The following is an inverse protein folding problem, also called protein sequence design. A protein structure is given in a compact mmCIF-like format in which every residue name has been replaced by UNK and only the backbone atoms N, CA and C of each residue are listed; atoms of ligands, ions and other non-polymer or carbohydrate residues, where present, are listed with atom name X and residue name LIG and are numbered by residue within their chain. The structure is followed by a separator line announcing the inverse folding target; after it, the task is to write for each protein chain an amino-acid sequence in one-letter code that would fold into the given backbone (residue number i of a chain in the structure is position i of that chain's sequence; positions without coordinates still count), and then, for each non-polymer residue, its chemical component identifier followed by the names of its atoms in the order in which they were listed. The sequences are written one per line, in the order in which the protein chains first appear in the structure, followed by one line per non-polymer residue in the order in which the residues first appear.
data_IF_614470831890
#
_entry.id   IF_614470831890
#
_cell.length_a   1.000
_cell.length_b   1.000
_cell.length_c   1.000
_cell.angle_alpha   90.00
_cell.angle_beta   90.00
_cell.angle_gamma   90.00
#
_symmetry.space_group_name_H-M   'P 1'
#
loop_
_entity.id
_entity.type
_entity.pdbx_description
1 polymer ?
#
# COMPACT_ATOMS: atom_id res chain seq x y z
N UNK A 1 -9.04 8.54 4.73
CA UNK A 1 -7.88 9.07 5.27
C UNK A 1 -7.06 8.04 6.54
N UNK A 2 -5.97 7.63 6.14
CA UNK A 2 -5.76 5.85 7.06
C UNK A 2 -4.43 6.55 7.70
N UNK A 3 -4.19 7.53 7.92
CA UNK A 3 -3.25 7.57 9.36
C UNK A 3 -4.04 8.36 10.36
N UNK A 4 -4.16 8.08 11.44
CA UNK A 4 -5.01 7.90 12.71
C UNK A 4 -5.54 10.23 12.90
N UNK A 5 -4.60 10.78 12.36
CA UNK A 5 -5.08 12.35 12.26
C UNK A 5 -5.48 12.39 11.14
N UNK A 6 -6.43 11.50 10.07
CA UNK A 6 -7.23 12.12 9.07
C UNK A 6 -5.72 12.40 7.77
N UNK A 7 -4.79 12.27 8.04
CA UNK A 7 -3.70 12.36 6.94
C UNK A 7 -3.57 11.40 5.57
N UNK A 8 -3.35 11.64 4.50
CA UNK A 8 -3.21 10.85 3.58
C UNK A 8 -2.11 9.96 4.08
N UNK A 9 -2.32 8.61 4.01
CA UNK A 9 -1.06 7.59 4.30
C UNK A 9 -1.67 6.12 4.17
N UNK A 10 -1.61 5.42 2.70
CA UNK A 10 -2.09 4.59 2.28
C UNK A 10 -1.41 3.48 2.79
N UNK A 11 -1.62 2.17 2.43
CA UNK A 11 -1.60 0.82 3.04
C UNK A 11 0.12 0.62 2.43
N UNK A 12 0.14 0.96 1.11
CA UNK A 12 1.59 0.88 0.56
C UNK A 12 2.85 1.43 1.08
N UNK A 13 2.38 2.50 1.75
CA UNK A 13 3.92 3.54 1.85
C UNK A 13 3.97 2.89 3.35
N UNK A 14 2.65 2.19 4.29
CA UNK A 14 3.36 2.00 5.93
C UNK A 14 3.82 0.40 5.58
N UNK A 15 3.42 -0.39 4.52
CA UNK A 15 4.78 -1.24 3.98
C UNK A 15 5.94 -0.78 3.88
N UNK A 16 6.27 0.15 3.06
CA UNK A 16 7.12 0.39 3.02
C UNK A 16 8.09 0.73 4.15
N UNK A 17 7.25 1.60 4.88
CA UNK A 17 7.85 2.35 6.43
C UNK A 17 7.71 0.90 7.46
N UNK A 18 7.36 -0.03 7.45
CA UNK A 18 7.19 -1.61 8.56
C UNK A 18 8.35 -2.21 8.13
N UNK A 19 8.83 -2.17 6.32
CA UNK A 19 10.19 -2.61 5.86
C UNK A 19 11.43 -1.93 5.93
N UNK A 20 11.29 -0.99 6.04
CA UNK A 20 12.72 0.31 5.54
C UNK A 20 12.69 1.02 6.63
N UNK A 21 11.64 1.24 7.10
CA UNK A 21 11.42 2.67 7.41
C UNK A 21 11.50 3.84 6.65
N UNK A 22 11.27 5.28 7.03
CA UNK A 22 10.97 6.15 6.37
C UNK A 22 12.12 6.83 5.57
N UNK A 23 13.35 6.68 6.30
CA UNK A 23 14.65 7.37 5.83
C UNK A 23 15.63 6.14 5.34
N UNK A 24 14.62 4.71 5.24
CA UNK A 24 16.01 3.80 4.89
C UNK A 24 16.56 2.75 5.78
N UNK A 25 16.26 3.69 7.16
CA UNK A 25 17.51 3.21 8.34
C UNK A 25 16.95 2.48 9.26
N UNK A 26 15.65 1.71 9.02
CA UNK A 26 14.95 0.74 9.62
C UNK A 26 13.89 1.50 10.32
N UNK A 27 12.76 0.40 10.58
CA UNK A 27 11.24 0.86 11.54
C UNK A 27 11.56 1.38 12.55
N UNK A 28 11.11 2.39 13.25
CA UNK A 28 10.86 2.97 14.42
C UNK A 28 9.77 2.16 15.61
N UNK A 29 9.91 1.11 16.40
CA UNK A 29 9.33 0.82 17.26
C UNK A 29 8.24 1.38 17.59
N UNK A 30 7.97 2.50 18.15
CA UNK A 30 7.18 3.19 18.51
C UNK A 30 6.01 4.23 17.14
N UNK A 31 6.30 3.18 16.04
CA UNK A 31 5.91 3.94 14.76
C UNK A 31 4.41 3.80 14.90
N UNK A 32 3.37 4.67 15.19
CA UNK A 32 1.92 4.87 14.86
C UNK A 32 1.32 4.91 12.96
N UNK A 33 2.20 4.74 12.55
CA UNK A 33 2.18 4.78 11.07
C UNK A 33 1.75 6.04 10.71
N UNK A 34 1.90 7.05 11.07
CA UNK A 34 1.56 8.57 10.36
C UNK A 34 2.35 9.36 9.38
N UNK A 35 1.48 10.23 9.21
CA UNK A 35 2.41 10.56 7.84
C UNK A 35 3.04 11.60 8.05
N UNK A 36 3.34 12.15 8.96
CA UNK A 36 3.58 13.37 9.95
C UNK A 36 5.52 12.75 10.18
N UNK A 37 5.54 11.35 10.68
CA UNK A 37 6.71 10.49 11.02
C UNK A 37 6.68 10.98 12.55
N UNK A 38 5.65 11.15 13.06
CA UNK A 38 5.44 11.32 14.59
C UNK A 38 5.39 10.33 15.41
N UNK A 39 5.16 9.91 16.66
CA UNK A 39 4.48 9.04 17.50
C UNK A 39 3.43 9.40 17.78
N UNK A 40 2.60 8.07 17.76
CA UNK A 40 0.83 8.02 17.93
C UNK A 40 0.53 9.29 18.58
N UNK A 41 0.92 9.40 19.86
CA UNK A 41 0.61 10.80 20.31
C UNK A 41 0.80 12.12 19.74
N UNK A 42 1.64 12.26 18.86
CA UNK A 42 2.20 13.49 17.95
C UNK A 42 3.18 13.93 18.72
N UNK A 43 3.88 13.78 19.79
CA UNK A 43 4.65 14.89 20.68
C UNK A 43 6.19 14.61 20.31
N UNK A 44 6.72 13.25 19.60
CA UNK A 44 7.85 13.05 19.74
C UNK A 44 8.00 12.77 17.86
N UNK A 45 9.34 13.74 17.01
CA UNK A 45 9.62 13.23 15.76
C UNK A 45 10.31 11.79 15.49
N UNK A 46 9.72 10.67 15.09
CA UNK A 46 10.69 9.81 14.86
C UNK A 46 11.63 9.14 14.26
N UNK A 47 11.46 9.70 12.93
CA UNK A 47 13.01 10.61 11.81
C UNK A 47 12.90 11.72 11.43
N UNK A 48 13.75 11.94 12.41
CA UNK A 48 14.67 13.34 12.18
C UNK A 48 15.72 13.08 10.87
N UNK A 49 15.72 14.74 10.48
CA UNK A 49 16.94 14.32 9.20
C UNK A 49 18.33 13.97 9.94
N UNK A 50 18.50 14.44 11.19
CA UNK A 50 19.78 13.85 11.86
C UNK A 50 19.53 13.19 13.20
N UNK A 51 19.08 11.81 12.90
CA UNK A 51 18.68 10.48 13.83
C UNK A 51 20.00 10.84 14.85
N UNK A 52 20.07 10.72 16.57
CA UNK A 52 20.69 10.31 17.19
C UNK A 52 21.05 8.90 17.46
N UNK A 53 21.97 8.42 18.61
CA UNK A 53 22.82 7.15 18.44
C UNK A 53 20.88 6.64 18.56
N UNK A 54 20.71 6.78 20.14
CA UNK A 54 19.03 6.25 20.93
C UNK A 54 17.99 5.80 20.12
N UNK A 55 17.89 6.57 18.97
CA UNK A 55 16.69 6.83 17.80
C UNK A 55 17.42 5.68 17.11
N UNK A 56 18.38 5.72 16.68
CA UNK A 56 19.00 4.56 15.66
C UNK A 56 18.84 3.12 16.39
N UNK A 57 19.13 3.22 17.53
CA UNK A 57 18.95 1.98 17.89
C UNK A 57 17.44 1.63 18.92
N UNK A 58 16.69 2.28 18.71
CA UNK A 58 15.10 1.72 19.30
C UNK A 58 14.39 1.65 17.46
N UNK A 59 15.30 1.24 16.48
CA UNK A 59 14.95 1.07 14.97
C UNK A 59 15.13 -0.29 15.09
N UNK A 60 14.46 -1.05 14.24
CA UNK A 60 14.11 -2.41 13.69
C UNK A 60 14.43 -2.49 12.09
N UNK A 61 15.58 -3.37 11.62
CA UNK A 61 15.78 -3.86 10.40
C UNK A 61 16.87 -2.27 10.12
N UNK A 62 17.08 -2.74 8.79
CA UNK A 62 15.85 -2.32 7.66
C UNK A 62 15.66 -3.81 7.47
N UNK A 63 14.27 -4.65 7.11
CA UNK A 63 14.50 -5.88 6.76
C UNK A 63 14.44 -6.50 5.84
N UNK A 64 15.20 -5.46 4.55
CA UNK A 64 15.44 -5.66 2.90
C UNK A 64 16.78 -4.49 2.91
N UNK A 65 17.47 -5.10 2.25
CA UNK A 65 18.98 -4.54 1.69
C UNK A 65 18.45 -3.58 1.16
N UNK A 66 18.65 -1.96 0.70
CA UNK A 66 18.20 -1.27 0.04
C UNK A 66 18.16 -0.95 -1.28
N UNK A 67 19.65 -1.49 -1.96
CA UNK A 67 19.43 -1.60 -2.96
C UNK A 67 18.85 -2.45 -4.02
N UNK A 68 18.09 -3.65 -3.46
CA UNK A 68 17.63 -5.07 -3.88
C UNK A 68 16.32 -4.43 -3.76
N UNK A 69 15.55 -3.62 -2.27
CA UNK A 69 14.17 -3.45 -1.69
C UNK A 69 13.13 -3.20 -3.12
N UNK A 70 13.99 -2.65 -4.51
CA UNK A 70 12.57 -1.89 -5.15
C UNK A 70 11.98 -0.70 -4.55
N UNK A 71 12.43 -0.39 -3.45
CA UNK A 71 11.47 0.98 -3.02
C UNK A 71 11.86 2.41 -3.56
N UNK A 72 10.51 3.07 -4.11
CA UNK A 72 10.78 4.49 -4.52
C UNK A 72 10.26 5.64 -4.46
N UNK A 73 10.45 6.90 -4.26
CA UNK A 73 9.43 7.77 -3.59
C UNK A 73 8.46 7.80 -4.66
N UNK A 74 7.19 8.62 -4.25
CA UNK A 74 6.31 8.49 -4.99
C UNK A 74 6.27 9.46 -6.35
N UNK A 75 7.50 10.83 -5.87
CA UNK A 75 7.87 11.40 -7.16
C UNK A 75 8.43 10.54 -8.34
N UNK A 76 9.54 9.98 -7.81
CA UNK A 76 9.73 8.47 -8.87
C UNK A 76 9.26 7.69 -9.70
N UNK A 77 8.02 7.48 -8.95
CA UNK A 77 6.85 6.82 -9.71
C UNK A 77 5.76 7.72 -10.71
N UNK A 78 5.15 8.81 -9.35
CA UNK A 78 3.79 9.33 -10.81
C UNK A 78 4.97 11.11 -11.27
N UNK A 79 5.86 11.04 -10.75
CA UNK A 79 6.47 12.43 -11.23
C UNK A 79 5.99 13.62 -10.47
N UNK A 80 6.79 14.69 -10.13
CA UNK A 80 6.55 15.32 -9.23
C UNK A 80 5.65 16.44 -9.71
N UNK A 81 4.59 16.94 -8.67
CA UNK A 81 3.29 17.24 -8.78
C UNK A 81 2.41 16.40 -9.01
N UNK A 82 2.55 15.38 -9.39
CA UNK A 82 1.22 13.92 -9.77
C UNK A 82 1.44 13.29 -8.93
N UNK A 83 1.42 13.66 -7.34
CA UNK A 83 1.30 12.24 -6.16
C UNK A 83 -0.05 12.48 -5.05
N UNK A 84 -0.86 13.09 -5.94
CA UNK A 84 -2.19 13.80 -5.90
C UNK A 84 -2.07 14.40 -4.45
N UNK A 85 -2.32 13.84 -3.11
CA UNK A 85 -2.62 14.37 -1.71
C UNK A 85 -1.73 14.17 -0.76
N UNK A 86 -0.98 13.30 -1.45
CA UNK A 86 0.00 12.39 -0.37
C UNK A 86 1.45 13.11 -1.14
N UNK A 87 2.25 13.54 0.56
CA UNK A 87 4.10 13.75 0.69
C UNK A 87 4.77 13.16 -0.79
N UNK A 88 5.33 13.82 -1.45
CA UNK A 88 6.28 13.18 -2.64
C UNK A 88 7.33 12.47 -2.53
N UNK A 89 7.75 12.56 -1.16
CA UNK A 89 8.94 12.05 -0.60
C UNK A 89 8.87 10.70 -0.04
N UNK A 90 7.26 10.23 0.09
CA UNK A 90 7.17 8.69 0.64
C UNK A 90 7.38 7.93 -0.07
N UNK A 91 8.02 6.35 0.24
CA UNK A 91 8.26 5.35 0.01
C UNK A 91 7.26 4.50 -0.17
N UNK A 92 7.20 4.12 -1.56
CA UNK A 92 6.23 2.57 -2.05
C UNK A 92 7.43 1.78 -2.29
N UNK A 93 7.05 0.33 -1.76
CA UNK A 93 7.91 -0.94 -2.79
C UNK A 93 6.94 -0.74 -3.96
N UNK A 94 7.95 -1.10 -5.19
CA UNK A 94 7.15 -1.54 -6.69
C UNK A 94 7.49 -2.72 -6.79
N UNK A 95 6.83 -2.88 -8.07
CA UNK A 95 7.21 -4.21 -8.60
C UNK A 95 7.75 -4.78 -9.27
N UNK A 96 8.53 -5.59 -10.28
CA UNK A 96 9.75 -5.61 -10.55
C UNK A 96 9.51 -5.77 -12.40
N UNK A 97 7.87 -4.86 -12.92
CA UNK A 97 7.30 -4.68 -13.96
C UNK A 97 7.95 -3.33 -14.33
N UNK A 98 9.48 -2.91 -14.44
CA UNK A 98 9.64 -1.42 -14.76
C UNK A 98 8.89 -0.86 -15.90
N UNK A 99 8.48 0.23 -16.15
CA UNK A 99 7.92 1.38 -17.06
C UNK A 99 8.69 2.35 -16.87
N UNK A 100 9.20 3.30 -18.39
CA UNK A 100 9.66 4.53 -18.21
C UNK A 100 8.49 5.12 -17.65
N UNK A 101 8.79 6.09 -16.33
CA UNK A 101 7.93 7.16 -15.03
C UNK A 101 8.02 8.60 -16.29
N UNK A 102 6.78 9.06 -15.60
CA UNK A 102 7.13 10.36 -16.03
C UNK A 102 8.24 11.57 -15.25
N UNK A 103 8.78 11.10 -13.55
CA UNK A 103 10.14 11.50 -13.86
C UNK A 103 11.36 11.32 -14.50
N UNK A 104 11.35 9.90 -15.08
CA UNK A 104 12.06 10.04 -16.02
C UNK A 104 13.00 8.21 -15.63
N UNK A 105 12.69 8.25 -14.34
CA UNK A 105 13.11 6.29 -13.39
C UNK A 105 11.93 5.88 -14.21
N UNK A 106 12.97 4.51 -14.61
CA UNK A 106 12.25 3.23 -14.69
C UNK A 106 12.16 2.28 -13.05
N UNK A 107 10.52 2.48 -12.84
CA UNK A 107 9.97 1.76 -11.62
C UNK A 107 8.89 0.75 -12.18
N UNK A 108 8.56 -0.45 -11.65
CA UNK A 108 7.25 -1.18 -11.88
C UNK A 108 6.23 0.20 -10.99
N UNK A 109 5.07 -0.71 -10.95
CA UNK A 109 3.34 0.28 -9.97
C UNK A 109 4.08 0.29 -8.16
N UNK A 110 3.05 0.68 -7.35
CA UNK A 110 3.25 0.47 -6.30
C UNK A 110 2.91 -1.04 -6.06
N UNK A 111 3.08 -1.70 -4.77
CA UNK A 111 2.96 -2.94 -4.06
C UNK A 111 1.45 -2.63 -3.60
N UNK A 112 0.15 -2.57 -3.67
CA UNK A 112 -0.81 -2.55 -2.50
C UNK A 112 -0.64 -3.50 -1.43
N UNK A 113 -0.99 -2.89 -0.50
CA UNK A 113 -1.36 -3.55 1.17
C UNK A 113 -2.41 -3.25 1.65
N UNK A 114 -2.82 -4.81 1.79
CA UNK A 114 -4.65 -4.24 2.72
C UNK A 114 -4.00 -5.39 3.87
N UNK A 115 -4.42 -4.88 5.17
CA UNK A 115 -4.39 -5.44 6.73
C UNK A 115 -5.80 -6.07 6.97
N UNK A 116 -5.72 -7.49 6.94
CA UNK A 116 -6.70 -7.87 7.96
C UNK A 116 -7.23 -7.26 8.94
N UNK A 117 -8.24 -6.96 9.06
CA UNK A 117 -9.07 -6.63 10.68
C UNK A 117 -9.20 -8.02 11.91
N UNK A 118 -8.48 -7.89 12.81
CA UNK A 118 -8.99 -9.37 13.36
C UNK A 118 -10.19 -9.17 13.91
N UNK A 119 -10.98 -8.46 14.04
CA UNK A 119 -12.39 -8.10 14.24
C UNK A 119 -13.61 -8.02 13.31
N UNK A 120 -12.82 -8.41 12.08
CA UNK A 120 -14.03 -8.65 10.73
C UNK A 120 -14.52 -9.96 10.38
N UNK A 121 -15.90 -9.50 10.42
CA UNK A 121 -16.94 -10.86 10.28
C UNK A 121 -17.40 -10.97 8.61
N UNK A 122 -17.53 -9.99 7.90
CA UNK A 122 -17.55 -9.67 6.70
C UNK A 122 -16.76 -9.83 5.56
N UNK A 123 -17.75 -10.41 4.17
CA UNK A 123 -16.90 -9.74 3.02
C UNK A 123 -17.43 -9.81 1.71
N UNK A 124 -18.19 -8.24 1.92
CA UNK A 124 -19.14 -7.88 1.48
C UNK A 124 -19.25 -6.96 -0.30
N UNK A 125 -19.65 -7.64 -1.17
CA UNK A 125 -19.07 -7.33 -2.41
C UNK A 125 -20.26 -6.78 -2.88
N UNK A 126 -21.40 -6.43 -2.26
CA UNK A 126 -22.64 -5.70 -2.47
C UNK A 126 -22.43 -3.72 -1.43
N UNK A 127 -21.82 -4.27 -0.14
CA UNK A 127 -21.80 -3.11 0.38
C UNK A 127 -19.87 -3.08 1.17
N UNK A 128 -19.18 -2.59 -0.26
CA UNK A 128 -18.05 -2.79 0.17
C UNK A 128 -17.36 -1.58 1.21
N UNK A 129 -18.36 -0.82 2.03
CA UNK A 129 -18.37 0.04 2.96
C UNK A 129 -18.62 -0.56 4.35
N UNK A 130 -19.17 -1.70 4.39
CA UNK A 130 -19.89 -2.53 5.54
C UNK A 130 -18.67 -2.69 6.35
N UNK A 131 -18.32 -2.11 7.56
CA UNK A 131 -18.18 -1.93 9.00
C UNK A 131 -17.75 -3.53 9.40
N UNK A 132 -18.29 -4.25 9.25
CA UNK A 132 -17.61 -5.68 9.54
C UNK A 132 -16.90 -6.50 8.28
N UNK A 133 -16.61 -5.61 7.79
CA UNK A 133 -15.80 -6.27 6.46
C UNK A 133 -14.25 -6.49 7.02
N UNK A 134 -13.46 -7.87 6.68
CA UNK A 134 -12.39 -7.93 7.22
C UNK A 134 -11.08 -7.23 6.66
N UNK A 135 -11.33 -6.73 4.83
CA UNK A 135 -10.29 -5.84 4.82
C UNK A 135 -11.30 -4.40 4.30
N UNK A 136 -10.22 -3.36 4.26
CA UNK A 136 -10.62 -2.06 3.90
C UNK A 136 -9.75 -2.01 2.78
N UNK A 137 -11.23 -1.44 1.52
CA UNK A 137 -10.59 -1.18 -0.15
C UNK A 137 -10.16 0.00 0.30
N UNK A 138 -10.33 1.07 1.01
CA UNK A 138 -10.17 2.58 1.25
C UNK A 138 -8.24 2.53 1.85
N UNK A 139 -7.65 1.22 2.30
CA UNK A 139 -6.20 1.44 2.57
C UNK A 139 -5.51 1.90 0.94
N UNK A 140 -6.17 1.85 0.24
CA UNK A 140 -5.16 1.72 -0.92
C UNK A 140 -6.05 3.22 -1.87
N UNK A 141 -7.55 3.39 -2.03
CA UNK A 141 -7.95 3.61 -2.61
C UNK A 141 -7.67 4.92 -3.40
N UNK A 142 -7.12 5.51 -2.49
CA UNK A 142 -6.41 6.86 -2.92
C UNK A 142 -5.37 6.47 -3.68
N UNK A 143 -4.65 5.83 -3.16
CA UNK A 143 -3.48 5.88 -4.27
C UNK A 143 -3.89 5.22 -5.89
N UNK A 144 -4.64 3.79 -5.36
CA UNK A 144 -5.22 3.96 -6.85
C UNK A 144 -6.01 5.01 -7.45
N UNK A 145 -6.48 5.66 -7.20
CA UNK A 145 -7.02 6.87 -7.38
C UNK A 145 -6.09 8.21 -8.40
N UNK A 146 -4.54 7.55 -8.08
CA UNK A 146 -4.06 8.39 -9.17
C UNK A 146 -3.94 7.95 -9.93
N UNK A 147 -4.37 6.98 -10.62
CA UNK A 147 -4.01 6.39 -11.87
C UNK A 147 -3.02 6.12 -12.48
N UNK A 148 -2.47 5.74 -13.55
CA UNK A 148 -1.55 4.73 -14.48
C UNK A 148 -0.62 5.79 -14.56
N UNK A 149 0.98 5.65 -14.21
CA UNK A 149 2.09 6.70 -14.28
C UNK A 149 2.11 7.38 -15.34
N UNK A 150 1.37 8.63 -15.91
CA UNK A 150 2.13 9.06 -17.48
C UNK A 150 1.30 8.90 -18.39
N UNK A 151 -0.50 8.41 -17.81
CA UNK A 151 -1.21 7.82 -18.55
C UNK A 151 -2.75 8.26 -18.09
N UNK A 152 -2.67 9.61 -18.35
CA UNK A 152 -3.92 10.42 -17.90
C UNK A 152 -5.75 9.81 -17.74
N UNK A 153 -5.68 8.96 -18.93
CA UNK A 153 -7.27 8.23 -19.09
C UNK A 153 -7.48 7.03 -18.58
N UNK A 154 -5.84 6.10 -17.90
CA UNK A 154 -5.95 4.76 -18.01
C UNK A 154 -6.12 4.99 -16.22
N UNK A 155 -7.64 4.02 -16.42
CA UNK A 155 -8.30 3.61 -14.65
C UNK A 155 -8.13 2.56 -14.26
N UNK A 156 -7.42 2.48 -13.14
CA UNK A 156 -7.31 1.33 -12.78
C UNK A 156 -8.85 0.30 -12.26
N UNK A 157 -9.21 -0.89 -13.01
CA UNK A 157 -10.12 -1.62 -12.56
C UNK A 157 -10.73 -1.51 -10.83
N UNK A 158 -9.72 -1.98 -9.97
CA UNK A 158 -9.62 -1.81 -8.68
C UNK A 158 -9.95 -0.44 -7.80
N UNK A 159 -10.03 0.81 -9.11
CA UNK A 159 -10.67 1.99 -8.77
C UNK A 159 -12.21 1.56 -7.80
N UNK A 160 -12.98 0.63 -8.77
CA UNK A 160 -14.11 0.26 -8.41
C UNK A 160 -14.18 -0.52 -7.25
N UNK A 161 -14.40 -0.29 -5.97
CA UNK A 161 -15.03 -1.12 -4.47
C UNK A 161 -15.51 -2.52 -5.04
N UNK A 162 -16.00 -2.80 -5.41
CA UNK A 162 -16.81 -4.04 -5.36
C UNK A 162 -16.12 -5.13 -6.50
N UNK A 163 -14.95 -4.45 -7.17
CA UNK A 163 -14.11 -5.16 -7.90
C UNK A 163 -12.92 -5.52 -6.96
N UNK A 164 -12.80 -5.16 -5.78
CA UNK A 164 -11.64 -5.52 -4.83
C UNK A 164 -11.95 -6.54 -3.87
N UNK A 165 -13.68 -6.49 -3.52
CA UNK A 165 -13.88 -7.20 -2.41
C UNK A 165 -14.19 -8.72 -3.84
N UNK A 166 -14.81 -8.46 -4.95
CA UNK A 166 -14.69 -9.80 -5.88
C UNK A 166 -14.06 -10.69 -6.45
N UNK A 167 -12.57 -9.93 -6.49
CA UNK A 167 -11.45 -10.33 -6.65
C UNK A 167 -10.65 -11.10 -5.45
N UNK A 168 -10.79 -10.52 -4.16
CA UNK A 168 -10.13 -10.80 -2.48
C UNK A 168 -11.28 -12.30 -2.03
N UNK A 169 -12.06 -12.45 -2.89
CA UNK A 169 -13.13 -13.77 -2.53
C UNK A 169 -12.66 -15.07 -2.48
N UNK A 170 -12.47 -15.73 -1.16
CA UNK A 170 -12.27 -17.04 -1.73
C UNK A 170 -13.30 -17.91 -2.15
N UNK A 171 -12.58 -18.90 -3.17
CA UNK A 171 -13.59 -20.30 -3.65
C UNK A 171 -13.39 -21.31 -2.75
N UNK A 172 -12.84 -21.77 -1.24
CA UNK A 172 -12.35 -22.91 -1.00
C UNK A 172 -13.50 -23.57 0.01
N UNK A 173 -14.56 -22.71 0.19
CA UNK A 173 -15.64 -23.01 0.77
C UNK A 173 -17.40 -22.57 0.29
N UNK A 174 -18.26 -23.45 0.49
CA UNK A 174 -19.58 -22.96 -0.05
C UNK A 174 -20.40 -22.46 1.23
N UNK A 175 -19.71 -22.16 2.24
CA UNK A 175 -19.90 -21.46 3.29
C UNK A 175 -20.27 -19.62 3.25
N UNK A 176 -20.11 -18.56 4.40
CA UNK A 176 -20.45 -17.83 4.16
C UNK A 176 -19.36 -16.94 3.46
N UNK A 177 -19.67 -16.14 2.30
CA UNK A 177 -18.18 -15.41 1.84
C UNK A 177 -17.19 -14.54 2.60
N UNK A 178 -15.98 -15.26 2.40
CA UNK A 178 -14.81 -14.94 3.28
C UNK A 178 -13.86 -14.46 2.10
N UNK A 179 -12.59 -13.76 2.40
CA UNK A 179 -11.77 -13.34 1.97
C UNK A 179 -10.98 -14.41 1.78
N UNK A 180 -9.45 -14.82 0.69
CA UNK A 180 -8.39 -15.55 0.77
C UNK A 180 -7.57 -15.79 1.75
N UNK A 181 -7.29 -14.40 2.54
CA UNK A 181 -6.78 -14.64 3.67
C UNK A 181 -6.99 -13.81 4.95
N UNK A 182 -7.91 -14.25 5.49
CA UNK A 182 -8.98 -13.55 6.35
C UNK A 182 -8.46 -13.05 7.80
N UNK A 183 -6.83 -13.82 8.23
CA UNK A 183 -6.64 -13.45 9.59
C UNK A 183 -4.81 -12.74 8.77
N UNK A 184 -4.50 -12.72 7.88
CA UNK A 184 -3.29 -12.04 7.30
C UNK A 184 -3.37 -10.66 6.66
N UNK A 185 -2.75 -10.70 5.57
CA UNK A 185 -2.97 -9.56 5.08
C UNK A 185 -2.84 -9.87 3.27
N UNK A 186 -3.11 -8.57 2.35
CA UNK A 186 -3.04 -9.02 1.30
C UNK A 186 -1.99 -8.21 0.68
N UNK A 187 -1.14 -9.07 -0.39
CA UNK A 187 -0.17 -7.67 -1.60
C UNK A 187 -1.18 -8.15 -3.15
N UNK A 188 -1.19 -6.94 -3.62
CA UNK A 188 -1.25 -6.69 -4.97
C UNK A 188 -0.34 -6.11 -5.69
N UNK A 189 0.56 -6.48 -6.85
CA UNK A 189 1.16 -6.06 -7.86
C UNK A 189 0.41 -6.34 -9.03
N UNK A 190 0.15 -5.20 -9.88
CA UNK A 190 -0.58 -4.65 -11.04
C UNK A 190 -0.03 -5.05 -12.20
N UNK A 191 1.10 -5.86 -12.29
CA UNK A 191 1.88 -6.64 -12.97
C UNK A 191 2.10 -6.01 -14.05
N UNK A 192 2.85 -6.63 -15.46
CA UNK A 192 3.18 -6.14 -16.70
C UNK A 192 2.27 -5.03 -17.43
N UNK A 193 0.87 -5.03 -17.01
CA UNK A 193 0.20 -4.06 -17.48
C UNK A 193 0.09 -3.01 -17.02
N UNK A 194 0.38 -2.98 -15.65
CA UNK A 194 0.37 -1.84 -14.87
C UNK A 194 -0.87 -1.58 -14.30
N UNK A 195 -1.62 -2.53 -14.19
CA UNK A 195 -3.26 -1.92 -13.62
C UNK A 195 -3.44 -2.83 -12.76
N UNK A 196 -3.76 -2.13 -11.49
CA UNK A 196 -4.31 -3.26 -10.77
C UNK A 196 -6.23 -3.58 -10.84
N UNK A 197 -6.58 -5.11 -10.90
CA UNK A 197 -7.81 -5.39 -11.35
C UNK A 197 -7.82 -5.41 -12.18
N UNK A 198 -7.13 -6.48 -13.20
CA UNK A 198 -6.67 -7.22 -14.23
C UNK A 198 -6.35 -8.61 -13.80
N UNK A 199 -6.65 -9.47 -15.45
CA UNK A 199 -5.97 -10.56 -14.84
C UNK A 199 -4.45 -10.61 -14.62
N UNK A 200 -3.72 -9.90 -14.94
CA UNK A 200 -2.35 -9.88 -14.89
C UNK A 200 -1.53 -9.44 -13.44
N UNK A 201 -2.62 -9.33 -12.50
CA UNK A 201 -2.24 -8.68 -11.10
C UNK A 201 -1.60 -10.28 -10.56
N UNK A 202 -0.71 -9.53 -9.37
CA UNK A 202 0.08 -10.84 -9.05
C UNK A 202 -0.14 -10.80 -7.47
N UNK A 203 -0.41 -11.43 -7.06
CA UNK A 203 -1.04 -11.80 -5.43
C UNK A 203 -0.63 -12.92 -4.43
N UNK A 204 -0.24 -12.45 -3.28
CA UNK A 204 0.26 -13.12 -2.25
C UNK A 204 -0.70 -14.47 -2.10
N UNK A 205 -1.94 -14.64 -2.59
CA UNK A 205 -3.05 -15.39 -3.02
C UNK A 205 -3.20 -16.09 -4.43
N UNK A 206 -4.03 -17.12 -4.69
CA UNK A 206 -4.32 -17.57 -6.50
C UNK A 206 -5.51 -16.35 -6.51
N UNK A 207 -4.69 -15.65 -6.94
CA UNK A 207 -5.40 -14.41 -7.43
C UNK A 207 -6.87 -14.90 -9.05
N UNK A 208 -8.09 -15.10 -8.89
CA UNK A 208 -8.97 -15.29 -9.49
C UNK A 208 -9.68 -13.93 -9.69
N UNK A 209 -9.52 -13.70 -11.48
CA UNK A 209 -9.91 -12.41 -11.94
C UNK A 209 -11.06 -12.82 -12.33
N UNK A 210 -12.31 -12.13 -11.96
CA UNK A 210 -13.59 -12.06 -11.99
C UNK A 210 -14.28 -11.03 -12.77
N UNK A 211 -14.97 -11.09 -13.73
CA UNK A 211 -15.66 -9.77 -14.28
C UNK A 211 -17.19 -9.11 -13.78
#
# INVERSE_FOLDING_TARGET
MNDPAGVPYCGAMKLAEAVLGRDLCGFHSRSGFRADGLDPNGETTLYPNEPDKENLEARKGPYLQRENANAYRLADVYGKGNTGPFDEGLLVFCDTYPQKRPSGKKTGMPILYYRARPKGTAHDVNDPDNPANIYDYRDNQVLVGLGVPGEPNAVHPLSDPRRFYLNTMSDRSPGPSRPCQPDSFILISAGYDGLYGTSDDVCNFTWKYRE
#
